data_IF_313279359252
#
_entry.id   IF_313279359252
#
_cell.length_a   1.000
_cell.length_b   1.000
_cell.length_c   1.000
_cell.angle_alpha   90.00
_cell.angle_beta   90.00
_cell.angle_gamma   90.00
#
_symmetry.space_group_name_H-M   'P 1'
#
loop_
_entity.id
_entity.type
_entity.pdbx_description
1 polymer ?
#
# COMPACT_ATOMS: atom_id res chain seq x y z
N UNK A 1 15.37 -1.97 -14.72
CA UNK A 1 14.54 -1.65 -13.56
C UNK A 1 15.26 -2.31 -12.14
N UNK A 2 14.83 -1.96 -11.31
CA UNK A 2 15.84 -2.12 -9.93
C UNK A 2 15.44 -3.51 -9.02
N UNK A 3 16.30 -4.21 -8.67
CA UNK A 3 16.26 -5.65 -8.27
C UNK A 3 15.24 -5.28 -7.02
N UNK A 4 14.13 -6.11 -6.59
CA UNK A 4 13.31 -6.16 -5.22
C UNK A 4 14.31 -5.83 -3.80
N UNK A 5 15.63 -7.06 -3.91
CA UNK A 5 16.35 -6.78 -3.09
C UNK A 5 17.08 -5.42 -2.48
N UNK A 6 17.75 -4.36 -3.92
CA UNK A 6 18.17 -3.40 -3.61
C UNK A 6 17.22 -1.93 -3.52
N UNK A 7 16.13 -2.62 -4.01
CA UNK A 7 14.80 -1.37 -3.28
C UNK A 7 15.34 -1.67 -1.45
N UNK A 8 14.78 -2.41 -1.16
CA UNK A 8 14.60 -2.78 0.34
C UNK A 8 16.23 -2.32 0.82
N UNK A 9 17.41 -2.43 0.44
CA UNK A 9 18.53 -2.42 1.23
C UNK A 9 18.46 -1.47 2.21
N UNK A 10 17.94 -0.51 1.75
CA UNK A 10 18.22 0.68 3.05
C UNK A 10 17.30 0.71 4.48
N UNK A 11 15.74 -0.22 3.83
CA UNK A 11 15.23 -0.52 4.78
C UNK A 11 16.08 -1.60 5.77
N UNK A 12 16.80 -2.63 5.71
CA UNK A 12 17.77 -3.43 6.05
C UNK A 12 18.43 -3.19 6.69
N UNK A 13 19.23 -2.12 6.37
CA UNK A 13 20.23 -1.21 6.75
C UNK A 13 19.88 -0.23 7.78
N UNK A 14 18.83 0.22 7.94
CA UNK A 14 18.59 1.26 8.73
C UNK A 14 17.33 1.10 9.93
N UNK A 15 16.25 -0.15 9.54
CA UNK A 15 15.41 -0.60 10.45
C UNK A 15 14.74 0.29 10.69
N UNK A 16 13.67 0.91 10.11
CA UNK A 16 13.14 1.94 10.85
C UNK A 16 11.89 0.74 11.10
N UNK A 17 11.18 1.54 11.87
CA UNK A 17 9.75 0.90 12.70
C UNK A 17 8.94 1.04 11.02
N UNK A 18 8.30 1.63 10.51
CA UNK A 18 7.61 1.41 9.48
C UNK A 18 8.60 1.82 8.03
N UNK A 19 7.93 0.82 6.93
CA UNK A 19 8.32 1.19 5.55
C UNK A 19 7.30 1.30 4.50
N UNK A 20 7.55 1.81 3.50
CA UNK A 20 6.22 1.90 2.68
C UNK A 20 6.30 0.83 1.71
N UNK A 21 5.54 -0.04 0.71
CA UNK A 21 5.82 -0.95 0.28
C UNK A 21 4.07 -0.83 -0.69
N UNK A 22 4.69 -0.50 -2.20
CA UNK A 22 4.26 -0.37 -3.49
C UNK A 22 3.25 -2.18 -3.61
N UNK A 23 2.20 -1.98 -3.52
CA UNK A 23 1.09 -3.32 -4.00
C UNK A 23 1.17 -3.25 -5.09
N UNK A 24 1.71 -2.77 -6.09
CA UNK A 24 0.96 -2.41 -7.35
C UNK A 24 1.99 -2.70 -9.06
N UNK A 25 1.44 -3.02 -9.61
CA UNK A 25 1.92 -3.17 -11.00
C UNK A 25 0.48 -2.17 -11.79
N UNK A 26 1.42 -1.29 -12.46
CA UNK A 26 0.27 -0.05 -13.08
C UNK A 26 0.97 0.71 -13.74
N UNK A 27 0.49 1.12 -15.19
CA UNK A 27 0.58 2.40 -15.83
C UNK A 27 0.88 3.75 -15.19
N UNK A 28 2.04 4.32 -15.07
CA UNK A 28 1.50 5.98 -14.06
C UNK A 28 2.13 6.63 -15.48
N UNK A 29 1.44 7.74 -16.10
CA UNK A 29 1.62 8.22 -17.33
C UNK A 29 2.24 7.58 -18.72
N UNK A 30 3.62 8.23 -18.34
CA UNK A 30 4.52 7.39 -19.26
C UNK A 30 5.53 6.44 -18.33
N UNK A 31 5.67 5.80 -17.38
CA UNK A 31 6.03 4.57 -17.01
C UNK A 31 5.11 3.76 -16.29
N UNK A 32 5.78 2.71 -15.99
CA UNK A 32 5.33 1.74 -15.45
C UNK A 32 6.25 1.38 -13.97
N UNK A 33 4.83 1.21 -12.83
CA UNK A 33 5.41 0.72 -11.57
C UNK A 33 5.36 -0.78 -11.74
N UNK A 34 6.43 -1.22 -12.08
CA UNK A 34 6.30 -2.58 -11.84
C UNK A 34 6.73 -3.09 -10.28
N UNK A 35 5.87 -4.02 -9.87
CA UNK A 35 5.91 -4.94 -8.57
C UNK A 35 4.68 -6.33 -9.09
N UNK A 36 6.07 -7.38 -9.54
CA UNK A 36 5.15 -8.54 -10.16
C UNK A 36 5.13 -9.47 -8.62
N UNK A 37 4.14 -10.29 -8.21
CA UNK A 37 3.65 -10.83 -7.01
C UNK A 37 4.74 -11.84 -6.63
N UNK A 38 5.80 -12.10 -7.15
CA UNK A 38 7.15 -12.49 -6.57
C UNK A 38 8.18 -11.40 -5.72
N UNK A 39 8.28 -9.79 -6.65
CA UNK A 39 9.06 -9.14 -6.09
C UNK A 39 8.59 -8.66 -4.65
N UNK A 40 7.12 -8.44 -4.73
CA UNK A 40 6.53 -7.96 -3.33
C UNK A 40 6.98 -9.51 -2.74
N UNK A 41 6.72 -10.79 -2.77
CA UNK A 41 6.77 -11.64 -1.59
C UNK A 41 8.93 -11.87 -1.13
N UNK A 42 9.47 -11.13 -2.26
CA UNK A 42 10.49 -11.15 -1.92
C UNK A 42 11.07 -9.91 -1.12
N UNK A 43 10.35 -8.98 -1.28
CA UNK A 43 10.94 -7.93 -0.18
C UNK A 43 10.32 -7.49 0.53
N UNK A 44 8.88 -8.28 0.63
CA UNK A 44 7.97 -8.67 2.47
C UNK A 44 8.93 -9.20 3.48
N UNK A 45 9.63 -10.14 2.60
CA UNK A 45 10.32 -11.29 3.50
C UNK A 45 11.30 -10.75 4.04
N UNK A 46 11.98 -9.97 3.18
CA UNK A 46 13.06 -9.39 3.34
C UNK A 46 12.84 -7.80 4.71
N UNK A 47 11.74 -7.41 4.57
CA UNK A 47 11.29 -6.07 5.50
C UNK A 47 10.72 -6.91 6.70
N UNK A 48 10.14 -8.46 6.68
CA UNK A 48 9.77 -8.81 7.93
C UNK A 48 10.73 -9.63 8.62
N UNK A 49 11.92 -9.67 7.88
CA UNK A 49 13.14 -10.50 8.83
C UNK A 49 13.59 -9.40 9.14
N UNK A 50 14.07 -8.12 8.51
CA UNK A 50 14.13 -6.83 9.30
C UNK A 50 13.34 -6.44 10.67
N UNK A 51 12.32 -6.84 11.42
CA UNK A 51 11.72 -6.76 12.30
C UNK A 51 10.46 -5.41 11.57
N UNK A 52 11.11 -4.98 10.70
CA UNK A 52 10.09 -3.64 10.10
C UNK A 52 8.64 -3.62 9.44
N UNK A 53 7.76 -2.88 9.64
CA UNK A 53 6.21 -3.03 9.79
C UNK A 53 6.09 -2.77 8.08
N UNK A 54 5.30 -3.10 6.73
CA UNK A 54 5.04 -2.76 6.43
C UNK A 54 4.19 -1.62 5.83
N UNK A 55 3.86 -0.37 5.66
CA UNK A 55 2.59 0.19 5.27
C UNK A 55 2.62 -0.34 3.45
N UNK A 56 1.21 -0.85 3.51
CA UNK A 56 0.43 -1.62 2.10
C UNK A 56 -0.06 -0.62 1.44
N UNK A 57 0.74 0.49 0.06
CA UNK A 57 0.54 1.45 -0.78
C UNK A 57 -0.26 0.58 -1.81
N UNK A 58 -1.74 0.79 -1.49
CA UNK A 58 -2.90 0.32 -2.51
C UNK A 58 -3.21 1.60 -3.29
N UNK A 59 -3.29 1.28 -4.66
CA UNK A 59 -3.56 2.26 -5.44
C UNK A 59 -4.71 1.95 -6.43
N UNK A 60 -5.62 0.87 -6.24
CA UNK A 60 -6.40 0.49 -6.45
C UNK A 60 -7.27 -0.71 -5.59
N UNK A 61 -8.06 -1.10 -6.09
CA UNK A 61 -9.35 -2.42 -5.30
C UNK A 61 -8.13 -3.80 -5.96
N UNK A 62 -7.57 -3.96 -6.78
CA UNK A 62 -6.71 -5.27 -6.70
C UNK A 62 -5.62 -5.37 -6.36
N UNK A 63 -5.16 -4.04 -6.00
CA UNK A 63 -3.84 -3.68 -5.04
C UNK A 63 -4.20 -4.74 -3.64
N UNK A 64 -5.30 -4.34 -3.18
CA UNK A 64 -5.85 -4.81 -1.90
C UNK A 64 -6.12 -6.32 -2.11
N UNK A 65 -6.58 -6.92 -3.17
CA UNK A 65 -6.89 -8.71 -3.14
C UNK A 65 -5.61 -8.70 -3.35
N UNK A 66 -4.67 -8.53 -3.70
CA UNK A 66 -2.84 -8.95 -4.10
C UNK A 66 -2.28 -8.75 -2.54
N UNK A 67 -2.52 -7.80 -2.05
CA UNK A 67 -2.04 -7.83 -0.38
C UNK A 67 -2.37 -8.61 0.68
N UNK A 68 -3.87 -8.94 0.39
CA UNK A 68 -4.73 -9.65 0.98
C UNK A 68 -3.97 -11.10 0.65
N UNK A 69 -3.43 -11.45 -0.51
CA UNK A 69 -3.20 -12.79 -0.50
C UNK A 69 -1.63 -13.07 -0.60
N UNK A 70 -0.81 -11.80 0.07
CA UNK A 70 0.45 -11.76 0.27
C UNK A 70 0.47 -11.50 2.11
N UNK A 71 -1.05 -11.54 2.76
CA UNK A 71 -1.16 -11.84 4.04
C UNK A 71 -1.81 -13.54 4.47
N UNK A 72 -2.26 -14.00 3.40
CA UNK A 72 -2.67 -15.54 3.47
C UNK A 72 -1.44 -16.40 3.25
N UNK A 73 -1.04 -15.90 2.66
CA UNK A 73 0.89 -16.34 2.60
C UNK A 73 1.86 -16.21 3.69
N UNK A 74 1.33 -15.66 4.76
CA UNK A 74 2.28 -15.06 5.71
C UNK A 74 3.04 -14.30 5.57
N UNK A 75 3.29 -13.47 4.40
CA UNK A 75 4.23 -11.97 4.01
C UNK A 75 3.81 -11.31 5.05
N UNK A 76 3.05 -11.19 5.87
CA UNK A 76 3.15 -9.69 6.22
C UNK A 76 1.64 -10.24 7.38
N UNK A 77 2.26 -9.33 8.69
CA UNK A 77 1.78 -9.93 10.00
C UNK A 77 0.85 -9.21 10.10
N UNK A 78 -0.25 -8.98 11.13
CA UNK A 78 -1.01 -8.51 12.21
C UNK A 78 -0.69 -7.68 12.99
N UNK A 79 -1.34 -6.72 13.31
CA UNK A 79 -2.20 -6.18 12.44
C UNK A 79 -1.67 -5.17 10.80
N UNK A 80 -2.53 -5.79 9.73
CA UNK A 80 -1.90 -4.87 8.78
C UNK A 80 -2.06 -3.38 8.19
N UNK A 81 -0.94 -2.81 7.87
CA UNK A 81 -1.62 -1.09 7.27
C UNK A 81 -1.66 -0.93 5.98
N UNK A 82 -2.83 -0.68 5.82
CA UNK A 82 -2.69 -0.47 4.48
C UNK A 82 -3.14 1.53 4.19
N UNK A 83 -2.51 1.68 2.66
CA UNK A 83 -2.31 3.24 3.07
C UNK A 83 -3.48 3.33 1.24
N UNK A 84 -4.19 4.10 0.96
CA UNK A 84 -4.80 4.58 -0.24
C UNK A 84 -3.95 5.55 -0.91
N UNK A 85 -4.15 5.29 -2.15
CA UNK A 85 -3.27 6.07 -2.53
C UNK A 85 -4.01 6.70 -3.95
N UNK A 86 -5.16 7.93 -3.17
CA UNK A 86 -5.64 8.37 -4.42
C UNK A 86 -5.75 9.42 -5.36
N UNK A 87 -6.29 9.18 -6.49
CA UNK A 87 -6.26 9.98 -7.41
C UNK A 87 -4.87 10.51 -8.70
N UNK A 88 -4.44 9.26 -8.22
CA UNK A 88 -3.13 8.75 -9.39
C UNK A 88 -3.30 8.06 -10.47
N UNK A 89 -3.13 9.13 -11.45
CA UNK A 89 -3.59 8.47 -12.75
C UNK A 89 -3.45 6.90 -13.13
N UNK A 90 -4.75 6.58 -13.91
CA UNK A 90 -5.19 5.32 -13.99
C UNK A 90 -5.29 4.21 -12.73
N UNK A 91 -5.08 4.65 -11.30
CA UNK A 91 -5.51 4.37 -10.01
C UNK A 91 -7.10 4.56 -9.84
N UNK A 92 -7.39 4.37 -8.74
CA UNK A 92 -8.79 4.71 -7.58
C UNK A 92 -8.88 6.17 -7.51
N UNK A 93 -10.06 6.80 -8.02
CA UNK A 93 -10.34 8.12 -8.04
C UNK A 93 -10.27 8.79 -6.52
N UNK A 94 -9.88 10.14 -6.36
CA UNK A 94 -9.80 10.84 -4.91
C UNK A 94 -11.10 11.03 -4.75
N UNK A 95 -12.15 10.24 -4.38
CA UNK A 95 -13.60 10.68 -3.92
C UNK A 95 -13.51 9.39 -2.76
N UNK A 96 -15.19 9.91 -1.84
CA UNK A 96 -15.28 8.87 -0.69
C UNK A 96 -16.01 7.85 -0.78
N UNK A 97 -16.62 7.89 -2.20
CA UNK A 97 -16.81 6.56 -2.77
C UNK A 97 -16.10 5.22 -3.29
N UNK A 98 -14.39 5.55 -3.80
CA UNK A 98 -13.68 5.27 -3.58
C UNK A 98 -13.03 4.47 -2.72
N UNK A 99 -12.86 5.47 -1.23
CA UNK A 99 -12.11 5.46 -0.10
C UNK A 99 -13.94 3.98 0.43
N UNK A 100 -14.52 4.64 0.83
CA UNK A 100 -15.79 3.58 1.24
C UNK A 100 -15.46 2.57 0.76
N UNK A 101 -15.62 2.27 -0.16
CA UNK A 101 -15.25 0.54 -1.44
C UNK A 101 -14.27 -0.07 -1.11
N UNK A 102 -12.92 0.86 -0.99
CA UNK A 102 -11.67 0.23 -0.87
C UNK A 102 -11.41 -0.43 0.54
N UNK A 103 -12.17 0.41 2.12
CA UNK A 103 -12.05 0.44 3.23
C UNK A 103 -12.74 -1.01 3.41
N UNK A 104 -13.89 -1.51 2.96
CA UNK A 104 -14.73 -2.24 2.88
C UNK A 104 -14.45 -3.92 2.22
N UNK A 105 -13.13 -3.51 1.53
CA UNK A 105 -12.28 -5.12 1.39
C UNK A 105 -11.63 -5.31 2.53
N UNK A 106 -11.44 -4.21 3.50
CA UNK A 106 -9.93 -4.60 3.99
C UNK A 106 -10.83 -6.02 5.16
N UNK A 107 -9.39 -6.22 5.72
CA UNK A 107 -9.43 -7.90 6.69
C UNK A 107 -9.87 -6.51 7.78
N UNK A 108 -10.81 -7.22 9.03
CA UNK A 108 -11.52 -6.80 10.28
C UNK A 108 -10.82 -5.55 10.61
N UNK A 109 -9.48 -6.19 11.28
CA UNK A 109 -8.44 -5.43 12.16
C UNK A 109 -7.63 -4.83 11.57
N UNK A 110 -7.77 -4.83 10.26
CA UNK A 110 -6.39 -3.91 9.25
C UNK A 110 -6.84 -2.11 9.75
N UNK A 111 -5.56 -1.80 9.90
CA UNK A 111 -4.85 0.04 10.17
C UNK A 111 -5.30 0.36 8.52
N UNK A 112 -5.96 1.51 8.70
CA UNK A 112 -5.54 1.66 7.27
C UNK A 112 -5.87 3.51 7.00
N UNK A 113 -5.14 4.20 6.05
CA UNK A 113 -4.96 5.56 6.03
C UNK A 113 -5.33 6.18 4.55
N UNK A 114 -5.97 7.07 4.25
CA UNK A 114 -5.95 7.69 2.66
C UNK A 114 -5.17 8.72 2.36
N UNK A 115 -4.81 9.25 0.80
CA UNK A 115 -4.30 10.31 0.85
C UNK A 115 -5.27 10.73 -0.24
N UNK A 116 -4.85 12.08 -0.81
CA UNK A 116 -6.00 12.60 -2.12
C UNK A 116 -4.19 13.22 -2.53
N UNK A 117 -3.72 12.99 -4.34
CA UNK A 117 -2.94 14.20 -4.52
C UNK A 117 -3.26 15.70 -5.02
N UNK A 118 -2.30 16.35 -4.39
CA UNK A 118 -2.34 17.52 -4.73
C UNK A 118 -3.33 18.58 -4.59
N UNK A 119 -4.90 18.76 -5.06
CA UNK A 119 -5.79 19.70 -4.60
C UNK A 119 -7.09 18.51 -3.83
N UNK A 120 -6.54 17.55 -3.88
CA UNK A 120 -7.60 16.39 -3.07
C UNK A 120 -7.21 15.91 -1.60
N UNK A 121 -5.83 16.95 -1.70
CA UNK A 121 -5.36 16.22 -0.14
C UNK A 121 -6.21 16.48 1.04
N UNK A 122 -6.50 17.48 1.25
CA UNK A 122 -7.20 18.16 2.39
C UNK A 122 -9.45 17.26 2.43
N UNK A 123 -9.53 17.27 0.93
CA UNK A 123 -10.90 16.57 1.44
C UNK A 123 -10.64 15.05 1.65
N UNK A 124 -9.09 14.52 0.89
CA UNK A 124 -9.59 12.88 1.48
C UNK A 124 -8.97 12.54 2.55
N UNK A 125 -7.66 13.49 2.92
CA UNK A 125 -7.55 13.00 4.86
C UNK A 125 -8.68 13.64 5.62
N UNK A 126 -9.65 14.58 5.71
CA UNK A 126 -11.03 14.76 6.21
C UNK A 126 -12.26 13.42 5.91
N UNK A 127 -12.13 13.05 4.57
CA UNK A 127 -13.12 11.66 4.74
C UNK A 127 -12.46 10.53 5.10
N UNK A 128 -10.96 10.56 5.54
CA UNK A 128 -10.54 9.10 6.20
C UNK A 128 -11.06 8.96 7.81
N UNK A 129 -10.37 10.11 7.66
CA UNK A 129 -11.07 10.59 9.41
C UNK A 129 -12.47 10.52 9.92
N UNK A 130 -13.44 10.91 9.18
CA UNK A 130 -14.66 10.59 9.39
C UNK A 130 -15.45 9.55 9.50
N UNK A 131 -14.31 8.63 8.26
CA UNK A 131 -14.41 6.96 8.22
C UNK A 131 -14.23 6.04 9.32
N UNK A 132 -12.97 6.69 10.05
CA UNK A 132 -12.36 6.14 10.78
C UNK A 132 -10.67 5.87 10.79
N UNK A 133 -10.20 6.17 9.40
CA UNK A 133 -9.10 5.56 9.06
C UNK A 133 -7.73 6.83 9.71
N UNK A 134 -6.72 6.92 9.48
CA UNK A 134 -5.77 7.76 10.00
C UNK A 134 -5.14 8.82 8.78
#
# INVERSE_FOLDING_TARGET
MCLPAERVKHVIELRPEICSLDVVTMNRRRHVFLNHPDHLKEMSAAIQTAGVKPELEVFDTGHILNAISLIEDGFIESPQFFQFCLGIDFGAPATVEAIVMMKNMLPKDAIWSAFGISRFQFPMVAAAVLLGGH
#
